data_IF_011511095608
#
_entry.id   IF_011511095608
#
_cell.length_a   1.000
_cell.length_b   1.000
_cell.length_c   1.000
_cell.angle_alpha   90.00
_cell.angle_beta   90.00
_cell.angle_gamma   90.00
#
_symmetry.space_group_name_H-M   'P 1'
#
loop_
_entity.id
_entity.type
_entity.pdbx_description
1 polymer ?
#
# COMPACT_ATOMS: atom_id res chain seq x y z
N UNK A 1 13.71 19.39 -26.71
CA UNK A 1 13.02 19.71 -25.04
C UNK A 1 11.77 19.17 -24.72
N UNK A 2 12.24 18.37 -23.72
CA UNK A 2 11.22 17.70 -23.07
C UNK A 2 9.93 18.75 -22.25
N UNK A 3 8.59 18.58 -22.49
CA UNK A 3 7.76 19.22 -21.02
C UNK A 3 7.92 18.66 -20.25
N UNK A 4 7.82 17.14 -19.56
CA UNK A 4 8.31 16.34 -18.47
C UNK A 4 9.37 15.63 -18.59
N UNK A 5 9.90 15.93 -17.24
CA UNK A 5 11.02 14.50 -17.06
C UNK A 5 10.71 13.63 -15.42
N UNK A 6 10.25 12.40 -15.57
CA UNK A 6 9.83 11.66 -14.32
C UNK A 6 11.00 11.02 -13.88
N UNK A 7 11.31 11.05 -12.29
CA UNK A 7 12.42 10.23 -12.02
C UNK A 7 11.54 9.19 -10.81
N UNK A 8 12.09 7.87 -11.19
CA UNK A 8 11.61 7.05 -10.52
C UNK A 8 9.87 6.53 -11.43
N UNK A 9 10.12 4.79 -11.51
CA UNK A 9 8.92 4.54 -12.42
C UNK A 9 8.14 3.48 -11.40
N UNK A 10 8.09 3.81 -10.76
CA UNK A 10 6.95 3.62 -9.50
C UNK A 10 5.46 3.62 -9.92
N UNK A 11 4.38 3.24 -9.16
CA UNK A 11 2.86 3.41 -9.59
C UNK A 11 2.56 4.85 -9.78
N UNK A 12 3.30 5.76 -8.86
CA UNK A 12 2.47 7.30 -8.63
C UNK A 12 3.39 7.71 -10.10
N UNK A 13 4.88 7.96 -10.60
CA UNK A 13 6.10 8.09 -10.93
C UNK A 13 4.96 7.65 -13.05
N UNK A 14 4.74 6.37 -13.03
CA UNK A 14 4.22 5.78 -14.42
C UNK A 14 2.93 6.66 -14.44
N UNK A 15 1.77 6.87 -13.18
CA UNK A 15 0.44 7.56 -13.11
C UNK A 15 1.00 8.82 -13.75
N UNK A 16 2.01 10.00 -13.40
CA UNK A 16 2.22 11.04 -13.48
C UNK A 16 2.35 11.38 -15.15
N UNK A 17 3.44 10.47 -15.42
CA UNK A 17 3.64 10.56 -16.79
C UNK A 17 2.70 10.00 -17.93
N UNK A 18 2.14 9.41 -17.46
CA UNK A 18 0.38 8.64 -18.52
C UNK A 18 -0.29 9.86 -18.12
N UNK A 19 -0.77 10.69 -17.07
CA UNK A 19 -0.92 12.18 -16.83
C UNK A 19 -1.35 12.87 -17.85
N UNK A 20 0.38 13.21 -17.93
CA UNK A 20 1.09 14.26 -18.39
C UNK A 20 0.44 14.19 -20.16
N UNK A 21 1.51 13.07 -20.36
CA UNK A 21 0.99 12.23 -22.07
C UNK A 21 -0.15 12.24 -22.28
N UNK A 22 -1.10 12.03 -21.98
CA UNK A 22 -2.65 11.93 -22.39
C UNK A 22 -3.40 12.89 -22.49
N UNK A 23 -1.91 14.51 -22.38
CA UNK A 23 -2.59 15.51 -22.21
C UNK A 23 -1.53 16.35 -23.36
N UNK A 24 -1.10 15.59 -24.39
CA UNK A 24 0.32 15.77 -25.51
C UNK A 24 1.39 16.42 -24.80
N UNK A 25 2.18 16.22 -23.67
CA UNK A 25 3.08 16.70 -23.07
C UNK A 25 3.89 15.52 -23.67
N UNK A 26 5.42 15.83 -24.37
CA UNK A 26 6.28 15.13 -24.13
C UNK A 26 6.84 14.77 -22.39
N UNK A 27 6.92 13.45 -22.37
CA UNK A 27 7.21 13.00 -21.16
C UNK A 27 8.24 11.32 -20.89
N UNK A 28 9.05 11.89 -20.05
CA UNK A 28 10.28 10.37 -20.47
C UNK A 28 10.91 10.51 -18.82
N UNK A 29 10.55 8.94 -18.51
CA UNK A 29 10.84 8.41 -17.63
C UNK A 29 12.09 7.56 -17.08
N UNK A 30 12.85 7.94 -15.99
CA UNK A 30 14.06 7.69 -15.44
C UNK A 30 13.96 6.48 -14.16
N UNK A 31 14.02 5.20 -14.45
CA UNK A 31 14.52 4.23 -13.30
C UNK A 31 15.97 3.72 -13.10
N UNK A 32 15.96 3.57 -12.08
CA UNK A 32 17.51 3.06 -11.22
C UNK A 32 17.75 2.02 -11.51
N UNK A 33 16.36 0.94 -11.99
CA UNK A 33 16.36 -0.06 -11.89
C UNK A 33 16.09 -1.21 -13.30
N UNK A 34 16.30 -2.65 -13.84
CA UNK A 34 16.14 -2.68 -15.13
C UNK A 34 14.99 -2.98 -15.41
N UNK A 35 13.85 -2.70 -14.42
CA UNK A 35 12.27 -3.10 -14.34
C UNK A 35 11.84 -2.37 -14.06
N UNK A 36 10.46 -1.49 -14.46
CA UNK A 36 9.77 -0.56 -13.77
C UNK A 36 8.99 -0.98 -12.66
N UNK A 37 7.97 -0.60 -12.19
CA UNK A 37 7.42 -0.75 -11.07
C UNK A 37 7.60 -0.47 -10.01
N UNK A 38 8.97 0.01 -9.16
CA UNK A 38 9.16 0.36 -7.86
C UNK A 38 8.24 -0.67 -6.36
N UNK A 39 7.25 -0.37 -5.86
CA UNK A 39 7.17 -1.23 -4.87
C UNK A 39 5.89 -2.38 -5.40
N UNK A 40 5.48 -2.13 -6.66
CA UNK A 40 4.57 -3.19 -7.54
C UNK A 40 5.27 -3.36 -8.42
N UNK A 41 6.11 -5.04 -7.92
CA UNK A 41 7.23 -5.60 -8.79
C UNK A 41 6.65 -7.02 -8.54
N UNK A 42 7.08 -8.14 -9.48
CA UNK A 42 6.71 -9.42 -9.05
C UNK A 42 7.89 -9.91 -9.50
N UNK A 43 8.91 -11.05 -8.98
CA UNK A 43 9.82 -11.25 -8.71
C UNK A 43 10.15 -13.17 -8.41
N UNK A 44 11.09 -13.73 -9.11
CA UNK A 44 11.37 -15.49 -8.52
C UNK A 44 12.35 -15.30 -7.77
N UNK A 45 11.80 -15.15 -6.42
CA UNK A 45 12.22 -14.91 -5.28
C UNK A 45 13.08 -15.84 -4.74
N UNK A 46 12.76 -17.65 -4.72
CA UNK A 46 12.63 -18.63 -4.43
C UNK A 46 13.61 -19.34 -4.90
N UNK A 47 12.35 -20.20 -5.75
CA UNK A 47 12.27 -21.19 -6.61
C UNK A 47 12.07 -20.91 -8.21
N UNK A 48 12.53 -21.55 -9.38
CA UNK A 48 12.14 -21.33 -10.31
C UNK A 48 10.61 -21.58 -10.52
N UNK A 49 10.12 -20.47 -11.33
CA UNK A 49 8.46 -20.93 -11.58
C UNK A 49 7.83 -20.23 -10.17
N UNK A 50 8.08 -19.96 -9.06
CA UNK A 50 7.84 -19.40 -8.30
C UNK A 50 7.95 -17.71 -8.14
N UNK A 51 6.55 -17.38 -8.08
CA UNK A 51 6.78 -15.62 -8.72
C UNK A 51 5.73 -14.87 -7.46
N UNK A 52 6.59 -14.29 -7.08
CA UNK A 52 6.65 -13.46 -5.21
C UNK A 52 6.58 -12.08 -5.89
N UNK A 53 5.72 -11.21 -4.87
CA UNK A 53 5.67 -9.33 -4.83
C UNK A 53 6.80 -8.91 -3.78
N UNK A 54 7.47 -8.54 -4.29
CA UNK A 54 8.39 -8.26 -2.81
C UNK A 54 7.79 -7.00 -2.00
N UNK A 55 6.74 -6.50 -2.08
CA UNK A 55 6.49 -5.70 -1.13
C UNK A 55 5.01 -5.32 -1.68
N UNK A 56 4.03 -4.96 -2.51
CA UNK A 56 2.71 -4.66 -2.60
C UNK A 56 2.25 -5.91 -3.31
N UNK A 57 1.08 -7.02 -3.04
CA UNK A 57 0.93 -8.29 -4.05
C UNK A 57 -0.76 -7.96 -3.67
N UNK A 58 -1.85 -7.36 -2.69
CA UNK A 58 -2.93 -7.64 -2.89
C UNK A 58 -2.96 -5.60 -2.95
N UNK A 59 -4.39 -5.27 -3.42
CA UNK A 59 -4.56 -4.05 -4.51
C UNK A 59 -6.03 -3.46 -4.12
N UNK A 60 -6.34 -3.26 -2.78
CA UNK A 60 -7.47 -2.71 -2.32
C UNK A 60 -7.84 -1.47 -2.64
N UNK A 61 -6.57 -0.38 -3.02
CA UNK A 61 -6.43 0.63 -3.34
C UNK A 61 -6.57 1.17 -4.76
N UNK A 62 -5.81 -0.01 -5.13
CA UNK A 62 -5.58 0.33 -6.99
C UNK A 62 -6.89 0.28 -7.16
N UNK A 63 -7.06 -0.56 -7.32
CA UNK A 63 -8.97 -1.03 -8.22
C UNK A 63 -9.98 0.00 -7.58
N UNK A 64 -9.97 0.80 -6.49
CA UNK A 64 -10.49 1.60 -6.23
C UNK A 64 -9.85 2.76 -6.29
N UNK A 65 -9.22 2.94 -7.46
CA UNK A 65 -8.38 4.90 -7.49
C UNK A 65 -9.16 5.11 -8.57
N UNK A 66 -9.46 6.39 -8.56
CA UNK A 66 -9.75 7.36 -9.71
C UNK A 66 -9.18 7.38 -10.46
N UNK A 67 -7.73 7.13 -10.30
CA UNK A 67 -6.74 7.43 -11.26
C UNK A 67 -6.51 6.35 -12.17
N UNK A 68 -6.39 5.31 -11.73
CA UNK A 68 -6.59 3.71 -12.54
C UNK A 68 -7.93 3.85 -13.16
N UNK A 69 -8.79 4.19 -12.79
CA UNK A 69 -9.98 3.41 -13.52
C UNK A 69 -10.50 4.37 -14.03
N UNK A 70 -9.80 5.73 -14.56
CA UNK A 70 -9.54 6.57 -15.99
C UNK A 70 -8.84 6.33 -16.79
N UNK A 71 -8.09 4.73 -16.75
CA UNK A 71 -6.80 4.44 -18.07
C UNK A 71 -7.34 3.09 -18.44
N UNK A 72 -7.12 2.69 -19.61
CA UNK A 72 -7.89 2.19 -20.16
C UNK A 72 -6.81 0.66 -19.84
N UNK A 73 -6.42 0.64 -18.87
CA UNK A 73 -5.63 -0.67 -18.44
C UNK A 73 -5.25 -2.16 -18.31
N UNK A 74 -6.83 -2.49 -18.78
CA UNK A 74 -7.16 -3.68 -19.24
C UNK A 74 -6.95 -4.24 -20.41
N UNK A 75 -7.18 -3.00 -21.56
CA UNK A 75 -6.07 -3.13 -22.84
C UNK A 75 -4.73 -3.23 -22.81
N UNK A 76 -3.82 -3.26 -21.78
CA UNK A 76 -2.71 -3.19 -21.75
C UNK A 76 -2.51 -4.69 -20.49
N UNK A 77 -3.44 -5.65 -20.51
CA UNK A 77 -3.28 -6.89 -19.56
C UNK A 77 -3.10 -7.04 -18.32
N UNK A 78 -3.94 -5.91 -17.83
CA UNK A 78 -4.04 -5.74 -16.18
C UNK A 78 -5.48 -6.36 -16.03
N UNK A 79 -5.26 -7.40 -15.70
CA UNK A 79 -6.53 -8.34 -15.09
C UNK A 79 -6.50 -8.31 -13.19
N UNK A 80 -7.48 -7.85 -12.96
CA UNK A 80 -8.15 -8.33 -11.52
C UNK A 80 -8.53 -9.55 -11.15
N UNK A 81 -7.96 -10.38 -10.12
CA UNK A 81 -8.14 -11.18 -9.23
C UNK A 81 -8.73 -11.50 -7.99
N UNK A 82 -10.02 -11.94 -8.04
CA UNK A 82 -10.75 -11.84 -6.10
C UNK A 82 -10.76 -13.44 -5.75
N UNK A 83 -10.70 -13.47 -4.93
CA UNK A 83 -10.79 -14.66 -3.87
C UNK A 83 -11.99 -14.65 -3.52
N UNK A 84 -12.27 -15.54 -2.73
CA UNK A 84 -13.58 -15.71 -2.29
C UNK A 84 -14.24 -14.62 -0.90
N UNK A 85 -13.11 -14.70 -0.43
CA UNK A 85 -13.06 -13.53 0.57
C UNK A 85 -11.85 -12.56 0.35
N UNK A 86 -11.94 -11.29 0.45
CA UNK A 86 -11.05 -10.30 0.03
C UNK A 86 -10.00 -10.10 1.50
N UNK A 87 -10.41 -10.78 2.81
CA UNK A 87 -9.62 -10.93 4.09
C UNK A 87 -10.30 -11.82 4.75
N UNK A 88 -9.67 -12.73 5.89
CA UNK A 88 -9.95 -13.26 7.01
C UNK A 88 -8.89 -13.09 7.87
N UNK A 89 -9.61 -12.73 9.23
CA UNK A 89 -8.69 -12.91 10.63
C UNK A 89 -8.88 -14.02 11.41
N UNK A 90 -7.49 -15.19 11.33
CA UNK A 90 -8.08 -16.37 11.96
C UNK A 90 -8.00 -15.93 13.23
N UNK A 91 -8.49 -17.09 14.31
CA UNK A 91 -7.88 -16.75 16.20
C UNK A 91 -7.93 -18.68 16.43
N UNK A 92 -7.37 -18.41 17.46
CA UNK A 92 -6.34 -19.18 17.75
C UNK A 92 -7.46 -20.84 18.11
N UNK A 93 -8.66 -20.30 18.32
CA UNK A 93 -10.06 -21.62 18.26
C UNK A 93 -10.19 -22.10 17.28
N UNK A 94 -10.07 -22.16 15.78
CA UNK A 94 -10.08 -22.51 14.77
C UNK A 94 -11.07 -21.62 14.19
N UNK A 95 -11.95 -20.47 14.83
CA UNK A 95 -13.04 -19.30 14.44
C UNK A 95 -11.84 -18.24 13.78
N UNK A 96 -12.88 -17.54 12.74
CA UNK A 96 -12.30 -16.23 12.03
C UNK A 96 -13.53 -15.18 11.85
N UNK A 97 -12.79 -13.75 12.07
CA UNK A 97 -13.65 -13.16 11.38
C UNK A 97 -13.36 -12.94 10.27
N UNK A 98 -14.23 -12.34 9.29
CA UNK A 98 -13.89 -12.43 7.78
C UNK A 98 -14.50 -10.95 7.59
N UNK A 99 -13.70 -9.92 6.47
CA UNK A 99 -13.76 -8.79 5.40
C UNK A 99 -14.63 -9.40 4.34
N UNK A 100 -15.32 -9.34 3.72
CA UNK A 100 -16.39 -9.90 2.77
C UNK A 100 -16.37 -9.01 1.78
N UNK A 101 -17.04 -9.06 0.53
CA UNK A 101 -17.51 -7.66 -0.41
C UNK A 101 -18.67 -7.68 0.12
N UNK A 102 -19.26 -8.46 0.80
CA UNK A 102 -20.87 -7.41 1.41
C UNK A 102 -20.66 -7.40 2.93
N UNK A 103 -21.49 -6.55 3.25
CA UNK A 103 -21.72 -5.89 4.58
C UNK A 103 -22.25 -6.44 5.50
N UNK A 104 -23.25 -7.44 5.22
CA UNK A 104 -23.88 -8.62 5.78
C UNK A 104 -23.19 -9.79 6.30
N UNK A 105 -22.12 -10.31 5.33
CA UNK A 105 -21.52 -11.20 5.51
C UNK A 105 -20.54 -10.92 6.58
N UNK A 106 -19.71 -9.95 6.26
CA UNK A 106 -18.46 -9.53 7.17
C UNK A 106 -19.13 -9.28 8.65
N UNK A 107 -20.62 -8.28 8.85
CA UNK A 107 -21.25 -8.21 10.01
C UNK A 107 -21.86 -9.50 10.54
N UNK A 108 -21.73 -10.79 10.03
CA UNK A 108 -22.24 -11.85 10.68
C UNK A 108 -21.57 -12.52 11.62
N UNK A 109 -20.14 -12.22 10.62
CA UNK A 109 -18.80 -12.98 11.33
C UNK A 109 -18.29 -12.39 12.40
N UNK A 110 -19.02 -11.28 12.85
CA UNK A 110 -18.39 -10.63 14.28
C UNK A 110 -19.88 -10.81 15.36
N UNK A 111 -20.51 -11.83 14.92
CA UNK A 111 -21.84 -12.36 15.96
C UNK A 111 -22.63 -11.11 16.11
N UNK A 112 -23.58 -11.58 17.18
CA UNK A 112 -25.19 -10.68 16.58
C UNK A 112 -24.98 -9.56 17.40
N UNK A 113 -24.12 -9.08 18.75
CA UNK A 113 -23.84 -8.15 19.71
C UNK A 113 -23.46 -7.41 18.48
N UNK A 114 -22.55 -7.23 17.81
CA UNK A 114 -21.81 -6.58 16.89
C UNK A 114 -21.92 -6.36 15.49
N UNK A 115 -22.65 -6.79 14.41
CA UNK A 115 -23.34 -7.13 13.60
C UNK A 115 -23.73 -5.59 13.17
N UNK A 116 -24.52 -5.41 13.77
CA UNK A 116 -25.44 -3.46 13.79
C UNK A 116 -24.55 -2.42 13.80
N UNK A 117 -23.79 -2.92 14.75
CA UNK A 117 -22.60 -1.48 14.80
C UNK A 117 -21.72 -1.53 14.01
N UNK A 118 -21.57 -2.56 13.09
CA UNK A 118 -20.55 -2.74 11.80
C UNK A 118 -21.29 -2.17 10.79
N UNK A 119 -22.49 -2.69 10.65
CA UNK A 119 -23.35 -1.89 9.27
C UNK A 119 -24.15 -0.54 9.56
N UNK A 120 -24.21 0.02 10.76
CA UNK A 120 -24.39 1.24 10.92
C UNK A 120 -23.17 2.11 10.71
N UNK A 121 -22.01 1.74 10.98
CA UNK A 121 -20.44 2.30 10.44
C UNK A 121 -20.07 2.35 9.01
N UNK A 122 -20.49 1.36 8.26
CA UNK A 122 -20.05 1.41 6.79
C UNK A 122 -21.01 1.48 6.21
N UNK A 123 -22.41 1.09 5.89
CA UNK A 123 -23.05 1.13 5.02
C UNK A 123 -23.60 2.59 4.06
N UNK A 124 -23.70 3.53 5.55
CA UNK A 124 -23.69 5.02 5.05
C UNK A 124 -22.84 5.55 4.16
N UNK A 125 -21.82 4.74 3.75
CA UNK A 125 -20.62 5.79 2.79
C UNK A 125 -20.54 4.84 1.71
N UNK A 126 -21.36 3.46 1.68
CA UNK A 126 -20.66 3.05 0.52
C UNK A 126 -21.60 3.26 -1.07
N UNK A 127 -22.50 3.84 -0.93
CA UNK A 127 -23.69 3.83 -1.72
C UNK A 127 -22.74 5.42 -2.42
N UNK A 128 -21.75 6.14 -1.48
CA UNK A 128 -21.21 7.34 -2.38
C UNK A 128 -19.64 7.36 -2.47
N UNK A 129 -19.44 5.58 -2.53
CA UNK A 129 -18.18 5.10 -2.35
C UNK A 129 -17.17 5.81 -3.27
N UNK A 130 -17.27 6.27 -4.44
CA UNK A 130 -16.24 6.50 -5.52
C UNK A 130 -16.65 7.99 -5.16
N UNK A 131 -17.74 9.23 -4.91
CA UNK A 131 -17.34 9.98 -4.60
C UNK A 131 -16.72 10.37 -3.25
N UNK A 132 -16.62 9.83 -2.32
CA UNK A 132 -15.76 9.83 -1.14
C UNK A 132 -14.32 9.70 -1.43
N UNK A 133 -13.98 8.00 -2.13
CA UNK A 133 -12.56 8.13 -2.14
C UNK A 133 -12.03 9.34 -3.12
N UNK A 134 -12.79 9.61 -4.20
CA UNK A 134 -12.26 10.92 -5.22
C UNK A 134 -11.56 11.71 -3.96
N UNK A 135 -12.71 12.36 -3.47
CA UNK A 135 -12.79 13.86 -2.24
C UNK A 135 -11.55 13.35 -1.09
N UNK A 136 -11.32 12.60 -0.88
CA UNK A 136 -10.13 11.42 0.51
C UNK A 136 -9.15 11.80 -0.61
N UNK A 137 -8.97 11.06 -1.40
CA UNK A 137 -7.56 11.19 -2.25
C UNK A 137 -7.08 12.17 -3.09
N UNK A 138 -8.05 12.79 -3.16
CA UNK A 138 -7.85 14.20 -3.94
C UNK A 138 -7.34 15.76 -3.39
N UNK A 139 -7.35 15.29 -1.66
CA UNK A 139 -6.68 16.08 -0.91
C UNK A 139 -5.28 16.59 -1.23
N UNK A 140 -4.91 17.75 -2.09
CA UNK A 140 -5.00 19.11 -0.46
C UNK A 140 -6.10 19.77 -0.69
N UNK A 141 -6.46 20.99 0.23
CA UNK A 141 -7.07 22.05 -0.29
C UNK A 141 -7.80 22.72 -1.21
N UNK A 142 -6.75 22.74 -2.25
CA UNK A 142 -7.36 23.16 -3.94
C UNK A 142 -7.97 22.82 -4.68
N UNK A 143 -8.78 21.27 -4.44
CA UNK A 143 -9.84 20.83 -4.86
C UNK A 143 -10.76 20.57 -3.89
N UNK A 144 -11.49 21.28 -4.77
CA UNK A 144 -13.64 21.22 -3.74
C UNK A 144 -14.08 19.99 -3.69
N UNK A 145 -14.19 19.54 -2.49
CA UNK A 145 -14.51 18.34 -2.55
C UNK A 145 -16.11 18.51 -3.43
N UNK A 146 -16.67 17.31 -3.66
CA UNK A 146 -18.00 16.85 -4.81
C UNK A 146 -19.11 17.00 -3.72
N UNK A 147 -18.54 15.94 -2.26
CA UNK A 147 -19.75 16.00 -0.86
C UNK A 147 -19.27 16.06 -0.54
N UNK A 148 -19.14 17.67 0.26
CA UNK A 148 -18.40 17.54 1.56
C UNK A 148 -19.23 17.35 2.76
N UNK A 149 -20.46 16.93 2.00
CA UNK A 149 -21.83 16.36 3.30
C UNK A 149 -21.08 14.72 4.34
N UNK A 150 -20.86 14.11 3.15
CA UNK A 150 -20.36 12.92 2.98
C UNK A 150 -19.02 12.57 3.82
N UNK A 151 -18.22 13.75 2.90
CA UNK A 151 -16.39 13.38 3.39
C UNK A 151 -16.66 14.02 4.66
N UNK A 152 -17.29 15.11 5.44
CA UNK A 152 -17.45 15.80 6.74
C UNK A 152 -17.73 14.09 8.07
N UNK A 153 -18.99 14.03 7.41
CA UNK A 153 -19.94 12.46 8.18
C UNK A 153 -18.29 11.85 7.92
N UNK A 154 -17.57 11.28 7.10
CA UNK A 154 -16.26 10.50 7.23
C UNK A 154 -15.66 10.95 7.89
N UNK A 155 -15.06 12.14 8.26
CA UNK A 155 -14.29 12.68 9.02
C UNK A 155 -14.30 12.53 10.57
N UNK A 156 -15.58 12.85 11.21
CA UNK A 156 -16.49 12.83 12.17
C UNK A 156 -16.06 11.06 12.52
N UNK A 157 -16.44 10.25 11.59
CA UNK A 157 -15.99 8.68 12.07
C UNK A 157 -14.40 8.13 12.11
N UNK A 158 -13.94 8.98 10.85
CA UNK A 158 -12.54 8.44 11.34
C UNK A 158 -11.90 9.53 11.54
N UNK A 159 -11.64 10.49 12.16
CA UNK A 159 -10.36 11.81 12.79
C UNK A 159 -10.52 10.50 14.03
N UNK A 160 -11.38 10.24 14.75
CA UNK A 160 -10.45 9.84 15.91
C UNK A 160 -9.66 8.48 16.42
N UNK A 161 -9.34 8.34 17.10
CA UNK A 161 -8.28 7.11 16.98
C UNK A 161 -9.16 6.01 17.15
N UNK A 162 -8.59 4.76 16.44
CA UNK A 162 -9.29 3.43 16.21
C UNK A 162 -9.60 2.88 17.36
N UNK A 163 -8.73 2.97 18.46
CA UNK A 163 -9.39 2.60 20.30
C UNK A 163 -10.79 3.24 20.57
N UNK A 164 -10.99 4.63 19.85
CA UNK A 164 -12.06 5.15 20.40
C UNK A 164 -13.08 4.52 19.12
N UNK A 165 -12.97 4.36 18.32
CA UNK A 165 -14.09 3.39 17.20
C UNK A 165 -14.29 2.04 17.51
N UNK A 166 -13.02 1.52 18.45
CA UNK A 166 -13.27 0.03 18.48
C UNK A 166 -14.52 -0.27 19.19
N UNK A 167 -15.00 0.93 20.56
CA UNK A 167 -15.60 0.85 22.03
C UNK A 167 -16.79 0.68 21.06
N UNK A 168 -17.39 0.74 19.94
CA UNK A 168 -18.15 0.68 19.52
C UNK A 168 -18.96 -1.01 19.61
N UNK A 169 -17.73 -1.60 19.15
CA UNK A 169 -18.00 -3.01 19.45
C UNK A 169 -17.41 -3.79 20.91
N UNK A 170 -18.36 -4.63 21.22
CA UNK A 170 -18.32 -5.65 22.71
C UNK A 170 -17.81 -7.13 22.80
N UNK A 171 -17.46 -7.48 21.19
CA UNK A 171 -16.84 -8.99 21.33
C UNK A 171 -15.52 -8.62 20.42
N UNK A 172 -14.63 -9.61 20.85
CA UNK A 172 -13.17 -9.74 20.14
C UNK A 172 -13.33 -9.88 18.92
N UNK A 173 -13.87 -10.53 17.83
CA UNK A 173 -13.87 -10.41 16.15
C UNK A 173 -13.49 -9.20 15.62
N UNK A 174 -14.83 -8.10 16.15
CA UNK A 174 -14.65 -7.02 15.63
C UNK A 174 -13.59 -6.32 15.85
N UNK A 175 -12.97 -6.21 17.04
CA UNK A 175 -11.88 -5.08 17.33
C UNK A 175 -10.63 -5.81 17.26
N UNK A 176 -10.61 -7.17 16.62
CA UNK A 176 -9.02 -7.60 16.34
C UNK A 176 -9.53 -7.47 14.43
N UNK A 177 -10.18 -7.75 13.83
CA UNK A 177 -10.11 -7.32 12.41
C UNK A 177 -9.76 -5.95 12.43
N UNK A 178 -10.32 -5.11 13.41
CA UNK A 178 -10.39 -3.58 12.53
C UNK A 178 -8.68 -3.14 13.08
N UNK A 179 -8.30 -3.80 14.25
CA UNK A 179 -6.94 -3.26 14.52
C UNK A 179 -6.21 -3.97 13.55
N UNK A 180 -5.98 -4.72 12.77
CA UNK A 180 -5.63 -5.45 11.67
C UNK A 180 -5.13 -4.27 10.77
N UNK A 181 -6.46 -3.95 10.13
CA UNK A 181 -6.77 -3.20 9.21
C UNK A 181 -5.83 -1.89 9.58
N UNK A 182 -5.62 -1.22 10.64
CA UNK A 182 -5.19 0.11 10.98
C UNK A 182 -3.71 -0.28 11.07
N UNK A 183 -3.69 -1.25 11.68
CA UNK A 183 -2.16 -2.11 11.19
C UNK A 183 -1.57 -2.46 10.01
N UNK A 184 -2.06 -2.14 8.77
CA UNK A 184 -1.87 -2.11 7.72
C UNK A 184 -0.45 -1.26 7.14
N UNK A 185 -0.96 -0.07 7.98
CA UNK A 185 0.30 1.23 6.99
C UNK A 185 1.24 1.39 9.01
N UNK A 186 1.50 0.35 9.21
CA UNK A 186 2.67 0.53 10.28
C UNK A 186 2.30 1.68 11.95
N UNK A 187 0.93 2.16 11.38
CA UNK A 187 0.23 3.00 12.50
C UNK A 187 -0.19 2.69 13.69
N UNK A 188 0.39 3.24 15.04
CA UNK A 188 -0.09 3.16 16.38
C UNK A 188 -1.83 2.75 16.15
N UNK A 189 -2.30 2.16 16.67
CA UNK A 189 -3.86 2.22 17.31
C UNK A 189 -4.15 3.68 17.56
N UNK A 190 -3.67 3.84 18.73
CA UNK A 190 -4.15 5.54 19.50
C UNK A 190 -3.69 6.55 18.62
N UNK A 191 -3.23 6.55 17.55
CA UNK A 191 -3.09 7.97 16.25
C UNK A 191 -3.83 8.42 16.11
N UNK A 192 -3.85 9.95 16.12
CA UNK A 192 -5.04 10.47 15.19
C UNK A 192 -5.14 9.92 13.67
N UNK A 193 -6.75 9.94 13.57
CA UNK A 193 -6.76 9.95 12.52
C UNK A 193 -6.65 8.12 11.93
N UNK A 194 -6.53 7.52 12.57
CA UNK A 194 -6.24 6.16 12.54
C UNK A 194 -7.62 5.50 12.56
N UNK A 195 -8.64 5.85 12.99
CA UNK A 195 -10.03 4.98 12.57
C UNK A 195 -10.40 5.72 10.96
N UNK A 196 -9.70 6.59 10.46
CA UNK A 196 -10.06 6.78 9.03
C UNK A 196 -9.71 5.63 7.83
N UNK A 197 -8.30 5.44 8.62
CA UNK A 197 -6.99 3.88 7.87
C UNK A 197 -7.67 3.18 8.05
N UNK A 198 -8.48 2.24 9.09
CA UNK A 198 -9.34 1.00 9.12
C UNK A 198 -10.32 1.07 8.49
N UNK A 199 -11.79 2.17 8.47
CA UNK A 199 -12.80 2.85 7.37
C UNK A 199 -12.24 2.48 5.67
N UNK A 200 -11.32 3.13 5.40
CA UNK A 200 -11.07 3.17 4.10
C UNK A 200 -10.73 1.76 3.63
N UNK A 201 -10.02 0.81 4.40
CA UNK A 201 -9.42 -0.55 3.69
C UNK A 201 -10.93 -1.29 4.09
N UNK A 202 -11.66 -1.60 4.67
CA UNK A 202 -12.84 -1.59 5.01
C UNK A 202 -14.39 -1.27 3.68
N UNK A 203 -14.12 -0.05 3.67
CA UNK A 203 -14.97 0.20 2.25
C UNK A 203 -14.11 -0.08 1.12
N UNK A 204 -13.07 -0.16 1.03
CA UNK A 204 -12.69 -0.78 -0.31
C UNK A 204 -13.04 -2.23 -0.56
N UNK A 205 -12.84 -2.87 0.53
CA UNK A 205 -13.04 -4.18 0.60
C UNK A 205 -14.69 -4.49 0.17
N UNK A 206 -15.52 -3.75 0.33
CA UNK A 206 -17.15 -3.65 0.19
C UNK A 206 -17.70 -3.11 -1.06
N UNK A 207 -16.21 -2.21 -1.52
CA UNK A 207 -16.89 -1.87 -2.96
C UNK A 207 -16.35 -2.46 -3.87
N UNK A 208 -14.99 -2.76 -3.84
CA UNK A 208 -14.74 -3.49 -5.08
C UNK A 208 -13.37 -4.58 -4.82
N UNK A 209 -13.36 -5.11 -3.04
CA UNK A 209 -12.83 -6.29 -3.26
C UNK A 209 -10.90 -6.00 -2.84
N UNK A 210 -10.46 -6.67 -2.41
CA UNK A 210 -9.03 -6.56 -2.22
C UNK A 210 -7.77 -8.06 -3.22
N UNK A 211 -8.44 -7.66 -4.63
CA UNK A 211 -8.03 -8.68 -5.22
C UNK A 211 -6.17 -8.60 -5.79
N UNK A 212 -6.01 -9.57 -6.43
CA UNK A 212 -4.20 -9.35 -6.65
C UNK A 212 -4.67 -9.50 -8.58
N UNK A 213 -3.26 -8.83 -8.67
CA UNK A 213 -3.32 -8.53 -9.97
C UNK A 213 -2.63 -10.38 -10.88
N UNK A 214 -3.60 -10.27 -12.19
CA UNK A 214 -3.11 -11.63 -12.50
C UNK A 214 -1.47 -11.59 -13.33
N UNK A 215 -0.69 -12.99 -12.93
CA UNK A 215 1.19 -12.58 -13.21
C UNK A 215 1.22 -11.81 -11.74
N UNK A 216 0.82 -11.48 -11.08
CA UNK A 216 1.17 -10.59 -9.99
C UNK A 216 1.55 -8.67 -10.17
N UNK A 217 1.95 -7.99 -9.05
CA UNK A 217 1.90 -6.91 -9.22
C UNK A 217 2.39 -5.94 -10.50
N UNK A 218 3.50 -6.62 -11.13
CA UNK A 218 4.35 -6.36 -12.46
C UNK A 218 3.70 -5.97 -13.18
N UNK A 219 2.40 -6.78 -13.71
CA UNK A 219 1.30 -6.40 -14.74
C UNK A 219 0.53 -4.86 -15.01
N UNK A 220 0.39 -4.09 -13.17
CA UNK A 220 0.26 -2.54 -13.26
C UNK A 220 1.07 -2.12 -13.60
N UNK A 221 2.24 -1.82 -13.11
CA UNK A 221 3.39 -1.07 -13.58
C UNK A 221 3.49 -1.33 -15.09
N UNK A 222 3.87 -2.62 -15.95
CA UNK A 222 3.18 -2.73 -17.40
C UNK A 222 2.58 -2.32 -18.23
N UNK A 223 1.26 -2.55 -17.46
CA UNK A 223 0.39 -2.28 -18.22
C UNK A 223 0.29 -0.60 -18.20
N UNK A 224 0.69 0.36 -17.27
CA UNK A 224 0.84 1.66 -17.02
C UNK A 224 2.06 1.74 -17.99
N UNK A 225 3.12 1.78 -17.95
CA UNK A 225 4.30 2.05 -18.80
C UNK A 225 4.04 1.41 -20.22
N UNK A 226 3.14 0.65 -20.57
CA UNK A 226 2.77 0.35 -22.10
C UNK A 226 1.62 1.34 -22.35
N UNK A 227 0.47 1.46 -21.60
CA UNK A 227 0.32 3.10 -22.30
C UNK A 227 0.55 4.05 -22.50
N UNK A 228 1.87 4.30 -21.44
CA UNK A 228 2.61 5.60 -21.53
C UNK A 228 3.40 5.56 -22.97
N UNK A 229 4.04 4.45 -23.37
CA UNK A 229 4.44 4.36 -24.80
C UNK A 229 3.64 4.34 -26.01
N UNK A 230 2.51 3.87 -26.15
CA UNK A 230 1.17 4.04 -27.22
C UNK A 230 1.31 5.76 -26.91
N UNK A 231 1.20 6.41 -25.89
CA UNK A 231 0.70 8.10 -26.04
C UNK A 231 2.07 8.81 -26.49
N UNK A 232 3.40 7.41 -26.88
CA UNK A 232 4.73 8.60 -27.18
C UNK A 232 5.40 8.47 -26.08
N UNK A 233 5.52 8.65 -25.07
CA UNK A 233 6.55 8.54 -24.20
C UNK A 233 7.40 7.72 -23.76
N UNK A 234 8.63 8.05 -23.17
CA UNK A 234 9.84 7.13 -23.64
C UNK A 234 9.95 6.83 -21.93
N UNK A 235 10.58 5.52 -21.17
CA UNK A 235 11.04 4.79 -20.41
C UNK A 235 12.55 4.46 -20.33
N UNK A 236 13.49 4.89 -19.95
CA UNK A 236 14.56 4.30 -19.44
C UNK A 236 14.91 3.58 -18.26
N UNK A 237 15.10 2.42 -18.62
CA UNK A 237 15.70 1.73 -17.21
C UNK A 237 17.06 1.70 -17.34
N UNK A 238 18.21 1.70 -15.85
CA UNK A 238 19.17 1.08 -15.52
C UNK A 238 19.78 2.40 -15.50
N UNK A 239 19.24 3.53 -15.37
CA UNK A 239 19.27 4.69 -15.20
C UNK A 239 19.39 5.61 -13.38
N UNK A 240 20.47 4.99 -13.51
CA UNK A 240 20.08 6.35 -11.56
C UNK A 240 20.71 7.60 -11.94
N UNK A 241 19.22 8.43 -11.50
CA UNK A 241 19.37 9.63 -11.63
C UNK A 241 20.24 10.36 -10.53
N UNK A 242 21.72 10.80 -10.35
CA UNK A 242 22.45 11.46 -8.86
C UNK A 242 22.32 12.75 -8.82
N UNK A 243 22.10 13.86 -9.83
CA UNK A 243 22.04 14.71 -9.80
C UNK A 243 20.97 15.45 -11.07
N UNK A 244 20.57 16.57 -10.61
CA UNK A 244 19.63 17.09 -11.81
C UNK A 244 20.27 17.21 -12.90
N UNK A 245 21.18 17.41 -12.93
CA UNK A 245 21.98 18.09 -14.38
C UNK A 245 22.43 16.80 -15.22
N UNK A 246 22.06 15.86 -14.29
CA UNK A 246 22.12 14.26 -15.61
C UNK A 246 20.65 13.97 -15.94
N UNK A 247 19.89 14.54 -15.85
CA UNK A 247 18.47 14.38 -16.70
C UNK A 247 18.58 15.55 -17.82
N UNK A 248 17.84 14.96 -18.97
CA UNK A 248 17.83 15.71 -20.32
C UNK A 248 16.79 17.09 -19.95
N UNK A 249 17.18 18.39 -20.56
CA UNK A 249 16.74 19.40 -20.62
C UNK A 249 15.43 19.59 -20.40
N UNK A 250 14.64 19.82 -19.54
CA UNK A 250 12.98 19.71 -19.78
C UNK A 250 12.34 21.35 -18.78
N UNK A 251 10.55 21.63 -19.08
CA UNK A 251 10.33 22.43 -18.56
C UNK A 251 9.81 22.11 -17.22
N UNK A 252 9.79 20.84 -16.89
CA UNK A 252 9.38 20.38 -15.30
C UNK A 252 10.08 18.70 -14.98
N UNK A 253 10.92 18.84 -13.57
CA UNK A 253 11.27 17.41 -13.56
C UNK A 253 9.97 17.09 -12.32
N UNK A 254 9.94 15.65 -12.50
CA UNK A 254 9.01 15.26 -11.60
C UNK A 254 9.47 14.19 -10.60
N UNK A 255 9.37 14.09 -9.27
CA UNK A 255 10.30 12.78 -8.39
C UNK A 255 9.07 12.11 -8.07
N UNK A 256 9.16 10.87 -8.15
CA UNK A 256 8.46 9.87 -7.57
C UNK A 256 9.53 8.83 -6.74
N UNK A 257 10.35 9.88 -5.60
CA UNK A 257 11.37 9.76 -4.76
C UNK A 257 11.12 9.86 -3.39
N UNK A 258 12.04 9.42 -2.42
CA UNK A 258 11.80 9.69 -1.33
C UNK A 258 11.90 11.70 -1.02
N UNK A 259 11.54 12.08 -0.12
CA UNK A 259 11.93 13.66 0.24
C UNK A 259 13.32 13.88 0.40
N UNK A 260 14.21 12.50 1.02
CA UNK A 260 15.56 12.79 0.76
C UNK A 260 16.70 12.93 -0.14
N UNK A 261 15.89 11.82 -1.26
CA UNK A 261 16.50 11.70 -2.36
C UNK A 261 16.14 12.81 -2.95
N UNK A 262 14.96 13.41 -3.30
CA UNK A 262 14.49 14.35 -3.80
C UNK A 262 15.51 15.20 -3.34
N UNK A 263 15.97 15.68 -2.25
CA UNK A 263 16.44 17.45 -1.84
C UNK A 263 17.86 16.58 -2.28
N UNK A 264 18.70 15.34 -1.75
CA UNK A 264 19.80 15.13 -2.53
C UNK A 264 20.50 15.50 -4.03
N UNK A 265 19.20 14.75 -4.96
CA UNK A 265 19.35 15.21 -6.28
C UNK A 265 19.01 16.22 -6.46
N UNK A 266 18.18 17.12 -6.08
CA UNK A 266 18.22 18.65 -6.57
C UNK A 266 18.23 19.84 -5.72
N UNK A 267 19.55 19.22 -4.87
CA UNK A 267 20.33 20.19 -4.27
C UNK A 267 19.56 21.14 -3.19
N UNK A 268 18.42 20.78 -2.48
CA UNK A 268 17.64 21.95 -1.80
C UNK A 268 17.71 21.16 -0.48
N UNK A 269 19.40 20.92 -0.09
CA UNK A 269 19.64 21.19 1.41
C UNK A 269 19.06 20.33 2.20
N UNK A 270 18.66 20.87 3.41
CA UNK A 270 17.99 20.58 4.10
C UNK A 270 16.12 20.80 4.76
N UNK A 271 16.02 21.57 3.20
CA UNK A 271 14.28 21.51 3.18
C UNK A 271 13.75 20.65 3.61
N UNK A 272 13.55 19.11 3.33
CA UNK A 272 13.10 18.28 4.13
C UNK A 272 13.27 17.41 5.19
N UNK A 273 14.70 17.73 6.11
CA UNK A 273 15.42 17.39 7.47
C UNK A 273 13.95 17.07 8.25
N UNK A 274 12.92 17.96 8.67
CA UNK A 274 12.30 17.42 9.07
C UNK A 274 11.25 16.34 8.97
N UNK A 275 11.21 15.30 7.68
CA UNK A 275 10.28 14.41 7.24
C UNK A 275 10.79 13.42 7.73
N UNK A 276 9.79 12.76 8.80
CA UNK A 276 10.12 11.44 9.01
C UNK A 276 9.91 9.97 8.82
N UNK A 277 11.06 9.44 8.59
CA UNK A 277 10.35 7.65 8.34
C UNK A 277 9.84 6.56 9.72
N UNK A 278 9.29 6.38 8.85
CA UNK A 278 8.11 5.07 10.52
C UNK A 278 8.94 3.95 10.56
N UNK A 279 8.44 3.21 10.96
CA UNK A 279 8.78 1.76 11.08
C UNK A 279 9.08 0.96 9.73
N UNK A 280 10.32 0.16 9.76
CA UNK A 280 10.50 -1.12 9.18
C UNK A 280 9.30 -2.22 9.36
N UNK A 281 9.79 -2.91 7.66
CA UNK A 281 8.91 -4.22 7.96
C UNK A 281 9.96 -5.57 7.47
N UNK A 282 9.89 -6.26 8.93
CA UNK A 282 10.93 -7.69 7.79
C UNK A 282 10.03 -8.73 7.37
N UNK A 283 10.26 -9.38 6.01
CA UNK A 283 9.23 -9.99 5.29
C UNK A 283 9.80 -11.04 4.93
N UNK A 284 9.12 -12.15 4.41
CA UNK A 284 9.41 -13.59 4.20
C UNK A 284 8.29 -14.35 2.94
N UNK A 285 8.92 -14.42 1.97
CA UNK A 285 8.56 -15.02 0.64
C UNK A 285 8.76 -16.60 0.80
N UNK A 286 7.58 -17.07 0.30
CA UNK A 286 7.39 -18.72 0.72
C UNK A 286 6.95 -19.78 -0.42
N UNK A 287 8.05 -20.12 -1.20
CA UNK A 287 7.43 -21.65 -2.48
C UNK A 287 6.67 -22.91 -1.00
N UNK A 288 5.93 -22.97 -1.68
CA UNK A 288 4.69 -23.95 -1.07
C UNK A 288 4.73 -24.97 -1.52
N UNK A 289 4.66 -26.28 -0.87
CA UNK A 289 4.20 -27.62 -1.37
C UNK A 289 2.70 -28.05 -1.15
N UNK A 290 2.11 -26.94 -1.52
CA UNK A 290 0.52 -26.90 -1.42
C UNK A 290 0.03 -25.85 -0.22
N UNK A 291 -1.49 -25.78 0.07
CA UNK A 291 -1.94 -24.43 0.05
C UNK A 291 -1.46 -24.22 1.57
N UNK A 292 -1.50 -23.08 2.43
CA UNK A 292 -1.20 -22.83 3.82
C UNK A 292 -2.35 -23.63 4.73
N UNK A 293 -2.05 -24.22 5.78
CA UNK A 293 -3.06 -25.70 6.33
C UNK A 293 -3.73 -24.60 7.32
N UNK A 294 -3.60 -23.37 7.40
CA UNK A 294 -4.74 -22.67 8.16
C UNK A 294 -5.95 -23.18 9.25
N UNK A 295 -5.99 -23.24 10.26
CA UNK A 295 -7.12 -23.84 11.06
C UNK A 295 -8.56 -23.39 10.80
N UNK A 296 -8.81 -22.06 10.77
CA UNK A 296 -9.62 -21.72 10.27
C UNK A 296 -9.91 -22.39 8.84
N UNK A 297 -11.13 -22.31 8.44
CA UNK A 297 -11.42 -22.73 6.84
C UNK A 297 -12.15 -21.36 6.12
N UNK A 298 -12.26 -20.10 6.46
CA UNK A 298 -12.23 -18.81 6.03
C UNK A 298 -11.17 -18.50 5.41
N UNK A 299 -10.22 -18.52 6.05
CA UNK A 299 -8.90 -18.01 5.72
C UNK A 299 -8.05 -19.16 4.66
N UNK A 300 -8.63 -20.02 4.31
CA UNK A 300 -7.98 -20.89 2.80
C UNK A 300 -8.80 -20.38 1.69
N UNK A 301 -9.61 -20.13 1.57
CA UNK A 301 -10.46 -18.98 0.82
C UNK A 301 -10.06 -17.57 0.79
N UNK A 302 -9.52 -16.90 1.80
CA UNK A 302 -8.93 -15.45 1.61
C UNK A 302 -7.59 -15.35 0.64
N UNK A 303 -7.65 -13.98 0.20
CA UNK A 303 -6.84 -13.06 -0.71
C UNK A 303 -5.70 -12.78 0.16
N UNK A 304 -6.30 -12.33 1.37
CA UNK A 304 -5.41 -11.82 2.97
C UNK A 304 -5.81 -12.17 3.48
N UNK A 305 -4.25 -12.88 4.65
CA UNK A 305 -4.88 -13.45 5.84
C UNK A 305 -4.12 -12.26 7.07
N UNK A 306 -5.16 -11.28 8.06
CA UNK A 306 -4.64 -11.24 9.12
C UNK A 306 -4.25 -12.11 10.63
N UNK A 307 -2.84 -11.76 11.34
CA UNK A 307 -2.45 -12.90 11.88
C UNK A 307 -2.57 -11.92 12.86
N UNK A 308 -2.85 -12.23 14.60
CA UNK A 308 -2.97 -11.45 15.36
C UNK A 308 -4.02 -11.97 16.32
N UNK A 309 -3.83 -12.73 17.85
CA UNK A 309 -4.95 -13.49 18.18
C UNK A 309 -6.06 -12.70 18.69
N UNK A 310 -5.69 -11.17 19.23
CA UNK A 310 -6.33 -10.24 19.90
C UNK A 310 -5.92 -8.96 19.21
N UNK A 311 -7.12 -7.88 19.66
CA UNK A 311 -6.55 -6.64 19.31
C UNK A 311 -5.65 -5.73 20.47
N UNK A 312 -5.74 -6.85 22.06
CA UNK A 312 -4.72 -6.47 22.84
C UNK A 312 -3.26 -7.07 22.36
N UNK A 313 -3.24 -8.11 21.45
CA UNK A 313 -1.98 -8.66 20.67
C UNK A 313 -1.34 -7.72 19.95
N UNK A 314 -2.37 -7.11 19.42
CA UNK A 314 -1.81 -6.66 18.16
C UNK A 314 -1.38 -5.40 18.48
N UNK A 315 -2.30 -4.49 19.48
CA UNK A 315 -1.62 -3.44 19.97
C UNK A 315 -0.28 -3.40 20.69
N UNK A 316 -0.20 -4.18 21.26
CA UNK A 316 1.19 -4.71 22.22
C UNK A 316 2.13 -4.56 21.55
N UNK A 317 2.07 -5.32 20.23
CA UNK A 317 3.39 -5.60 18.73
C UNK A 317 3.33 -4.34 18.21
N UNK A 318 2.38 -3.46 18.38
CA UNK A 318 2.34 -2.06 17.33
C UNK A 318 3.46 -1.23 18.41
N UNK A 319 3.28 -1.10 19.34
CA UNK A 319 3.84 -0.41 20.76
C UNK A 319 5.15 -0.86 20.77
N UNK A 320 5.80 -2.09 20.60
CA UNK A 320 6.71 -2.54 21.06
C UNK A 320 7.36 -2.08 19.95
N UNK A 321 7.17 -1.95 18.72
CA UNK A 321 7.80 -1.45 17.29
C UNK A 321 7.96 -0.19 17.65
N UNK A 322 6.96 0.60 18.08
CA UNK A 322 6.77 2.40 16.89
C UNK A 322 7.62 2.78 18.73
N UNK A 323 7.16 2.41 20.04
CA UNK A 323 7.46 3.25 20.90
C UNK A 323 8.65 3.01 21.75
N UNK A 324 8.98 1.00 21.88
CA UNK A 324 9.71 0.95 22.63
C UNK A 324 10.78 0.55 21.70
N UNK A 325 11.20 0.42 20.45
CA UNK A 325 12.21 0.08 19.50
C UNK A 325 12.74 -1.32 19.48
N UNK A 326 11.98 -2.02 20.22
CA UNK A 326 12.43 -3.39 19.82
C UNK A 326 11.29 -4.24 19.08
N UNK A 327 11.66 -5.71 18.31
CA UNK A 327 11.22 -6.50 17.78
C UNK A 327 10.23 -7.05 18.75
N UNK A 328 8.76 -7.07 17.89
CA UNK A 328 7.50 -8.22 19.18
C UNK A 328 7.75 -9.56 19.34
N UNK A 329 7.53 -10.15 20.48
CA UNK A 329 7.59 -12.04 19.66
C UNK A 329 6.32 -12.45 19.85
N UNK A 330 5.31 -11.64 19.37
CA UNK A 330 4.20 -12.07 18.69
C UNK A 330 3.55 -10.99 18.23
N UNK A 331 4.66 -10.78 16.72
CA UNK A 331 4.40 -10.12 15.82
C UNK A 331 2.82 -10.07 15.28
N UNK A 332 2.16 -9.17 14.93
CA UNK A 332 1.32 -8.85 14.01
C UNK A 332 1.30 -9.20 12.39
N UNK A 333 1.01 -10.08 11.57
CA UNK A 333 1.37 -10.31 10.45
C UNK A 333 0.64 -10.06 9.66
N UNK A 334 1.02 -9.55 8.42
CA UNK A 334 0.23 -9.05 6.94
C UNK A 334 0.52 -10.01 6.40
N UNK A 335 -0.48 -11.16 5.72
CA UNK A 335 -0.15 -11.83 4.46
C UNK A 335 -0.76 -12.01 3.46
N UNK A 336 -0.76 -12.68 2.12
CA UNK A 336 -1.23 -12.56 1.14
C UNK A 336 -0.77 -14.20 0.22
N UNK A 337 -2.14 -14.58 -0.21
CA UNK A 337 -1.77 -16.31 -0.34
C UNK A 337 -2.40 -15.84 -2.38
N UNK A 338 -1.43 -15.20 -3.12
CA UNK A 338 -2.26 -15.35 -4.72
C UNK A 338 -2.05 -16.26 -5.40
N UNK A 339 -1.68 -17.64 -4.93
CA UNK A 339 -2.14 -18.66 -5.50
C UNK A 339 -3.10 -19.34 -5.22
N UNK A 340 -3.98 -18.90 -4.54
CA UNK A 340 -5.71 -19.34 -4.34
C UNK A 340 -5.93 -18.95 -5.51
N UNK A 341 -6.22 -17.95 -6.33
CA UNK A 341 -6.87 -17.32 -7.23
C UNK A 341 -6.00 -17.20 -9.41
N UNK A 342 -4.48 -16.81 -8.78
CA UNK A 342 -3.83 -16.76 -9.61
C UNK A 342 -2.60 -18.09 -9.60
N UNK A 343 -3.25 -19.14 -10.90
CA UNK A 343 -2.69 -20.36 -11.01
C UNK A 343 -1.26 -19.91 -11.37
N UNK A 344 -1.03 -18.92 -12.17
CA UNK A 344 -0.02 -18.11 -13.05
C UNK A 344 1.33 -18.38 -11.91
N UNK A 345 1.51 -18.09 -10.41
CA UNK A 345 2.40 -17.28 -9.42
C UNK A 345 3.19 -18.63 -8.96
N UNK A 346 2.78 -19.78 -9.38
CA UNK A 346 3.82 -21.11 -8.96
C UNK A 346 3.86 -22.10 -9.78
N UNK A 347 4.47 -23.74 -9.60
CA UNK A 347 3.51 -24.27 -10.53
C UNK A 347 2.77 -25.44 -9.94
N UNK A 348 2.35 -26.18 -10.72
CA UNK A 348 1.19 -27.12 -10.54
C UNK A 348 0.99 -27.64 -9.13
N UNK A 349 -0.22 -27.29 -8.35
CA UNK A 349 -0.10 -28.07 -7.06
C UNK A 349 0.40 -26.99 -5.59
N UNK A 350 1.63 -26.49 -6.18
CA UNK A 350 2.43 -25.56 -5.57
C UNK A 350 1.72 -24.25 -5.20
N UNK A 351 2.24 -23.73 -4.14
CA UNK A 351 2.07 -22.37 -3.75
C UNK A 351 2.45 -21.29 -3.22
N UNK A 352 2.70 -19.90 -3.81
CA UNK A 352 3.15 -18.64 -3.22
C UNK A 352 2.86 -18.66 -1.77
N UNK A 353 3.20 -17.91 -0.99
CA UNK A 353 2.81 -17.07 0.03
C UNK A 353 3.64 -16.39 0.49
N UNK A 354 3.13 -15.39 1.40
CA UNK A 354 4.34 -14.08 1.97
C UNK A 354 3.52 -14.02 3.19
N UNK A 355 4.43 -13.06 4.17
CA UNK A 355 4.36 -12.50 5.48
C UNK A 355 5.10 -11.77 5.83
N UNK A 356 4.60 -10.60 6.13
CA UNK A 356 5.63 -9.81 7.00
C UNK A 356 5.31 -9.42 8.19
N UNK A 357 6.13 -8.94 9.00
CA UNK A 357 6.05 -8.28 10.65
C UNK A 357 6.41 -7.09 10.74
N UNK A 358 6.24 -5.97 11.72
CA UNK A 358 6.88 -4.80 11.67
C UNK A 358 8.09 -4.77 12.43
N UNK A 359 8.95 -4.32 12.27
CA UNK A 359 10.09 -3.78 13.19
C UNK A 359 10.45 -2.66 12.97
N UNK A 360 11.48 -1.74 14.40
CA UNK A 360 12.14 -0.44 14.58
C UNK A 360 12.58 0.12 13.04
N UNK A 361 12.61 0.94 13.16
CA UNK A 361 13.23 1.82 12.03
C UNK A 361 14.61 1.30 11.51
N UNK A 362 15.36 0.93 10.97
CA UNK A 362 16.82 0.34 10.21
C UNK A 362 16.84 -0.99 11.26
N UNK A 363 16.16 -1.45 11.86
CA UNK A 363 16.20 -2.48 12.26
C UNK A 363 17.05 -4.02 11.48
N UNK A 364 18.37 -4.49 12.14
CA UNK A 364 19.02 -5.55 11.30
C UNK A 364 19.15 -7.04 12.14
N UNK A 365 18.07 -7.49 12.63
CA UNK A 365 17.89 -8.68 13.28
C UNK A 365 17.45 -10.02 12.29
N UNK A 366 17.16 -10.63 12.36
CA UNK A 366 16.03 -11.96 11.91
C UNK A 366 14.74 -12.32 12.72
N UNK A 367 13.83 -12.33 12.03
CA UNK A 367 12.44 -12.52 12.59
C UNK A 367 11.75 -13.67 11.80
N UNK A 368 12.46 -14.04 11.35
CA UNK A 368 11.86 -15.99 10.70
C UNK A 368 11.18 -16.80 11.41
N UNK A 369 11.99 -17.14 12.65
CA UNK A 369 11.72 -17.97 13.43
C UNK A 369 10.27 -16.97 14.52
N UNK A 370 10.26 -16.37 14.99
CA UNK A 370 9.20 -15.39 15.31
C UNK A 370 8.00 -15.77 14.31
N UNK A 371 8.09 -15.02 13.16
CA UNK A 371 7.05 -15.06 11.84
C UNK A 371 6.57 -16.70 12.23
N UNK A 372 7.20 -17.80 11.86
CA UNK A 372 6.75 -18.55 11.30
C UNK A 372 6.34 -19.36 12.99
N UNK A 373 6.79 -19.40 13.96
CA UNK A 373 5.91 -19.47 15.18
C UNK A 373 4.75 -18.89 15.41
N UNK A 374 4.61 -17.63 14.88
CA UNK A 374 3.59 -17.04 15.00
C UNK A 374 2.38 -17.56 13.54
N UNK A 375 2.94 -18.33 12.87
CA UNK A 375 2.13 -18.77 11.69
C UNK A 375 1.09 -20.34 12.42
N UNK A 376 2.39 -20.68 12.37
CA UNK A 376 1.81 -22.58 13.14
C UNK A 376 0.74 -22.28 14.61
N UNK A 377 1.00 -20.84 15.15
CA UNK A 377 -0.21 -21.18 15.82
C UNK A 377 -1.64 -21.00 15.46
N UNK A 378 -1.66 -21.05 13.75
CA UNK A 378 -2.89 -20.44 13.04
C UNK A 378 -2.72 -21.40 12.19
N UNK A 379 -2.05 -22.20 12.05
CA UNK A 379 -1.91 -22.92 10.50
C UNK A 379 -0.44 -24.24 11.06
N UNK A 380 -1.02 -25.00 12.25
CA UNK A 380 -0.04 -25.50 12.37
C UNK A 380 0.42 -26.89 11.25
N UNK A 381 1.94 -27.32 10.79
CA UNK A 381 2.21 -27.95 10.09
C UNK A 381 2.80 -27.11 8.94
N UNK A 382 2.43 -25.99 8.89
CA UNK A 382 3.07 -24.86 7.86
C UNK A 382 4.24 -24.75 7.56
N UNK A 383 5.62 -25.27 8.79
CA UNK A 383 6.93 -25.36 8.34
C UNK A 383 7.08 -26.16 7.25
N UNK A 384 5.98 -27.89 7.26
CA UNK A 384 6.19 -28.87 6.77
C UNK A 384 5.96 -28.55 5.06
N UNK A 385 5.33 -27.57 4.83
CA UNK A 385 5.03 -27.29 3.47
C UNK A 385 6.30 -26.09 2.72
N UNK A 386 7.03 -25.77 3.76
CA UNK A 386 8.21 -24.81 3.28
C UNK A 386 9.07 -25.33 2.31
N UNK A 387 9.37 -25.38 0.88
CA UNK A 387 10.10 -25.44 -0.17
C UNK A 387 11.66 -24.87 0.16
N UNK A 388 10.89 -23.08 0.18
CA UNK A 388 12.00 -22.69 0.53
C UNK A 388 11.20 -21.05 0.83
N UNK A 389 12.42 -20.32 0.89
CA UNK A 389 11.83 -18.79 1.59
C UNK A 389 13.13 -17.82 1.31
N UNK A 390 12.67 -16.67 1.09
CA UNK A 390 13.33 -15.82 0.52
C UNK A 390 12.94 -14.56 1.79
N UNK A 391 14.18 -14.16 2.61
CA UNK A 391 13.79 -12.87 3.29
C UNK A 391 14.72 -11.76 3.10
N UNK A 392 13.61 -10.91 3.76
CA UNK A 392 14.00 -9.48 3.10
C UNK A 392 13.53 -8.65 4.72
N UNK A 393 14.89 -7.86 5.34
CA UNK A 393 14.72 -7.04 6.50
C UNK A 393 14.64 -5.52 6.25
N UNK A 394 14.89 -4.47 6.51
CA UNK A 394 15.31 -3.17 6.57
C UNK A 394 15.90 -2.62 5.91
N UNK A 395 17.01 -3.07 5.95
CA UNK A 395 18.82 -2.95 4.82
C UNK A 395 18.23 -4.06 3.36
N UNK A 396 18.18 -5.27 3.23
CA UNK A 396 17.38 -5.50 2.37
C UNK A 396 16.23 -4.76 1.43
N UNK A 397 15.17 -4.34 1.71
CA UNK A 397 14.49 -3.68 1.56
C UNK A 397 14.41 -2.49 0.41
N UNK A 398 15.79 -1.53 1.43
CA UNK A 398 16.42 -0.39 1.57
C UNK A 398 17.31 -0.29 0.01
N UNK A 399 17.76 -1.38 0.05
CA UNK A 399 19.02 -2.02 -0.98
C UNK A 399 17.94 -2.61 -2.49
N UNK A 400 17.21 -2.80 -2.19
CA UNK A 400 16.05 -2.84 -2.76
C UNK A 400 15.17 -1.78 -3.64
N UNK A 401 14.95 -1.09 -3.06
CA UNK A 401 14.20 0.37 -3.39
C UNK A 401 14.63 1.18 -2.60
N UNK A 402 15.24 2.64 -2.65
CA UNK A 402 15.75 3.19 -1.87
C UNK A 402 14.53 4.36 -1.30
N UNK A 403 13.40 4.21 -2.01
CA UNK A 403 12.12 5.03 -0.92
C UNK A 403 12.26 4.23 0.22
N UNK A 404 12.41 2.83 0.36
CA UNK A 404 12.43 2.34 1.52
C UNK A 404 13.29 2.48 2.40
N UNK A 405 13.84 3.70 2.79
CA UNK A 405 14.70 3.87 3.92
C UNK A 405 14.54 3.36 5.61
N UNK A 406 14.89 2.90 5.70
CA UNK A 406 15.19 1.90 7.47
C UNK A 406 13.81 0.79 7.00
N UNK A 407 13.85 0.41 6.08
CA UNK A 407 12.49 -0.49 6.15
C UNK A 407 11.24 -0.43 5.56
N UNK A 408 10.81 1.37 5.68
CA UNK A 408 9.45 2.01 5.73
C UNK A 408 9.02 1.90 4.46
N UNK A 409 8.05 0.96 3.98
CA UNK A 409 7.30 0.24 2.85
C UNK A 409 6.07 1.91 2.64
N UNK A 410 6.10 3.02 3.43
CA UNK A 410 5.09 4.18 3.67
C UNK A 410 5.80 5.03 3.06
N UNK A 411 7.30 5.13 2.67
CA UNK A 411 7.87 6.27 2.71
C UNK A 411 7.80 7.34 3.40
N UNK A 412 7.58 7.05 4.53
CA UNK A 412 7.32 8.38 5.85
C UNK A 412 6.05 7.84 6.91
N UNK A 413 6.70 7.76 7.67
CA UNK A 413 5.58 8.20 8.72
C UNK A 413 4.29 8.31 9.20
N UNK A 414 3.68 7.19 8.94
CA UNK A 414 2.13 7.64 9.27
C UNK A 414 1.83 7.53 10.58
N UNK A 415 1.91 8.70 10.82
CA UNK A 415 1.41 9.48 12.53
C UNK A 415 1.64 10.67 12.53
N UNK A 416 0.49 10.85 13.30
CA UNK A 416 0.10 12.45 13.71
C UNK A 416 -0.17 13.31 12.57
N UNK A 417 0.43 14.58 12.59
CA UNK A 417 0.05 15.54 11.33
C UNK A 417 0.84 15.53 10.10
N UNK A 418 1.47 14.62 10.04
CA UNK A 418 2.35 13.99 9.10
C UNK A 418 1.95 13.37 8.01
N UNK A 419 0.84 12.47 8.33
CA UNK A 419 -0.31 11.73 7.50
C UNK A 419 -0.97 12.40 6.73
N UNK A 420 -1.93 13.57 6.98
CA UNK A 420 -2.71 14.73 6.35
C UNK A 420 -1.74 15.33 5.67
N UNK A 421 -0.69 16.35 6.28
CA UNK A 421 0.33 17.19 5.99
C UNK A 421 2.19 16.95 5.53
N UNK A 422 1.69 15.70 4.91
CA UNK A 422 3.22 14.73 3.91
C UNK A 422 3.43 16.13 2.83
N UNK A 423 4.54 16.48 2.12
CA UNK A 423 5.86 15.79 2.85
C UNK A 423 6.14 17.03 3.88
N UNK A 424 5.03 18.44 3.65
CA UNK A 424 5.53 19.17 4.32
C UNK A 424 3.95 19.95 4.43
N UNK A 425 3.47 20.90 6.01
CA UNK A 425 2.38 21.70 5.83
C UNK A 425 2.36 22.69 5.04
N UNK A 426 1.69 22.40 4.07
CA UNK A 426 1.32 23.42 2.81
C UNK A 426 0.17 23.06 2.06
N UNK A 427 -0.36 24.21 1.18
CA UNK A 427 -1.46 24.05 0.40
C UNK A 427 -1.33 23.40 -0.75
N UNK A 428 0.08 23.11 -1.19
CA UNK A 428 0.87 22.77 -2.49
C UNK A 428 1.97 21.84 -2.35
N UNK A 429 1.13 20.93 -1.82
CA UNK A 429 1.90 19.33 -1.22
C UNK A 429 3.21 18.88 -2.24
N UNK A 430 2.67 18.99 -3.65
CA UNK A 430 3.41 18.75 -4.63
C UNK A 430 4.63 19.20 -5.39
N UNK A 431 4.26 20.36 -5.04
CA UNK A 431 5.61 21.73 -4.98
C UNK A 431 7.08 21.75 -4.68
N UNK A 432 7.83 21.81 -4.84
CA UNK A 432 9.13 22.15 -4.06
C UNK A 432 9.71 23.96 -4.33
N UNK A 433 10.62 24.03 -3.70
CA UNK A 433 11.04 25.37 -3.56
C UNK A 433 11.55 26.01 -5.39
N UNK A 434 11.69 24.57 -5.79
CA UNK A 434 12.13 25.31 -7.24
C UNK A 434 11.01 25.28 -7.93
N UNK A 435 10.97 26.03 -9.16
CA UNK A 435 9.80 26.62 -9.58
C UNK A 435 9.27 24.70 -10.94
N UNK A 436 10.19 24.35 -11.59
CA UNK A 436 10.20 23.79 -12.36
C UNK A 436 10.52 22.13 -11.48
N UNK A 437 10.34 21.93 -9.88
CA UNK A 437 10.72 20.67 -9.57
C UNK A 437 9.49 20.03 -9.10
N UNK A 438 8.90 19.06 -9.13
CA UNK A 438 7.77 18.23 -8.42
C UNK A 438 8.27 16.98 -7.67
N UNK A 439 7.09 16.86 -6.48
CA UNK A 439 7.23 15.45 -5.97
C UNK A 439 6.27 14.77 -6.25
N UNK A 440 5.63 13.58 -6.36
CA UNK A 440 4.34 13.04 -7.01
C UNK A 440 4.68 11.29 -5.94
N UNK A 441 5.40 11.01 -5.10
CA UNK A 441 5.99 9.84 -4.15
C UNK A 441 4.71 9.83 -2.91
N UNK A 442 4.64 8.78 -2.72
CA UNK A 442 4.28 8.23 -1.51
C UNK A 442 4.33 9.02 -0.05
N UNK A 443 5.42 10.30 -0.36
CA UNK A 443 5.56 11.02 0.76
C UNK A 443 4.43 12.38 0.47
N UNK A 444 3.94 12.26 -0.72
CA UNK A 444 3.27 13.31 -0.59
C UNK A 444 1.58 12.62 -0.29
N UNK A 445 0.46 13.81 -0.32
CA UNK A 445 -1.03 13.19 -0.38
C UNK A 445 -1.79 12.59 -1.19
N UNK A 446 -2.43 11.20 -1.71
CA UNK A 446 -3.06 10.86 -0.05
C UNK A 446 -2.22 9.90 0.98
N UNK A 447 -1.03 9.76 0.10
CA UNK A 447 0.16 8.95 1.24
C UNK A 447 0.43 7.64 0.92
N UNK A 448 0.67 6.87 1.59
CA UNK A 448 0.84 5.35 0.69
C UNK A 448 0.06 4.50 0.72
N UNK A 449 0.33 3.89 -0.69
CA UNK A 449 -0.24 2.23 -0.77
C UNK A 449 -0.48 2.66 -2.90
N UNK A 450 -0.36 1.58 -3.43
CA UNK A 450 -0.26 1.26 -4.88
C UNK A 450 -1.78 1.86 -5.00
N UNK A 451 -1.96 3.54 -5.45
CA UNK A 451 -3.13 3.87 -6.05
C UNK A 451 -3.05 5.15 -7.52
N UNK A 452 -1.81 5.54 -7.29
CA UNK A 452 -1.44 5.93 -8.57
C UNK A 452 -1.60 7.99 -8.17
N UNK A 453 -2.53 8.20 -7.08
CA UNK A 453 -3.39 9.33 -7.21
C UNK A 453 -1.71 10.73 -6.68
N UNK A 454 -1.08 10.18 -6.37
CA UNK A 454 0.13 11.38 -5.88
C UNK A 454 0.38 11.71 -7.49
N UNK A 455 0.71 10.39 -7.58
CA UNK A 455 0.97 11.16 -9.43
C UNK A 455 0.45 11.36 -10.30
N UNK A 456 -1.14 11.39 -10.01
CA UNK A 456 -2.62 12.26 -11.04
C UNK A 456 -2.23 13.81 -10.13
N UNK A 457 -2.79 13.64 -9.21
CA UNK A 457 -2.49 15.13 -8.74
C UNK A 457 -0.90 15.94 -8.36
N UNK A 458 0.10 15.15 -8.63
CA UNK A 458 1.25 16.14 -8.96
C UNK A 458 1.24 16.52 -10.62
N UNK A 459 0.86 15.15 -11.15
CA UNK A 459 0.57 15.84 -13.09
C UNK A 459 -0.21 16.92 -13.24
N UNK A 460 -1.62 17.48 -12.10
CA UNK A 460 -2.48 18.34 -11.92
C UNK A 460 -1.46 19.59 -12.15
N UNK A 461 -0.46 19.66 -10.99
CA UNK A 461 0.00 20.55 -10.22
C UNK A 461 1.18 20.91 -11.87
N UNK A 462 1.83 20.14 -12.53
CA UNK A 462 2.74 20.19 -13.38
C UNK A 462 1.90 20.91 -14.75
N UNK A 463 0.90 20.34 -14.89
CA UNK A 463 0.11 20.73 -15.84
C UNK A 463 -0.46 22.63 -15.91
N UNK A 464 -0.67 22.92 -14.67
CA UNK A 464 -1.17 24.09 -14.08
C UNK A 464 0.08 25.21 -14.36
N UNK A 465 1.25 24.44 -13.84
CA UNK A 465 2.34 25.29 -13.92
C UNK A 465 2.60 25.32 -15.87
N UNK A 466 3.11 24.30 -16.60
CA UNK A 466 3.33 24.51 -18.23
C UNK A 466 2.34 25.37 -18.85
N UNK A 467 1.18 25.91 -18.26
CA UNK A 467 0.18 26.81 -18.99
C UNK A 467 0.08 27.91 -18.75
N UNK A 468 1.37 28.08 -17.60
CA UNK A 468 1.26 29.56 -17.10
C UNK A 468 2.29 30.21 -17.88
N UNK A 469 3.59 29.33 -18.17
CA UNK A 469 5.13 29.81 -19.02
C UNK A 469 4.90 29.12 -20.34
#
# INVERSE_FOLDING_TARGET
MLDAVVVGAGPNGLTAAVELARRGFSVAVFEARSTVGGGARTEELTLPGFRHDPCSAAHPLAINSPAFRALPLERYGLEWLHAELPMAHPFPDGSAAVLARTVGETAASFGPRDADAYRRLVEPFLPKWDTLARDFMSLPLTALPRDPVTLARFGLAGLPPSTLLMRRFRDEPAKALFSGLVAHVMAPLGGFATGAIGLVFALAAHARGWPVARGGSQSLSDALAAYLRDLGGSVHTDYEVKRLDDLPPARAYVFDTSPTALARIAGFGNHYAGYRYGPGVFKIDYALDGPVPWTAKEARAAGTVQVGASSAEIGAALRAVSREGRAPDKPFLITVQPSVVDPTRAPAGKHVFWAYGHVPHGWTGDLTDTIERQLERFAPGFRDRVLARATAGPPELAARNANYIGGDIASGAVSGLQLLLRPKPTLFPYRTPHPAVFICSSATPPGPGVHGMSGHNAAKAVWKRLRQT
#
